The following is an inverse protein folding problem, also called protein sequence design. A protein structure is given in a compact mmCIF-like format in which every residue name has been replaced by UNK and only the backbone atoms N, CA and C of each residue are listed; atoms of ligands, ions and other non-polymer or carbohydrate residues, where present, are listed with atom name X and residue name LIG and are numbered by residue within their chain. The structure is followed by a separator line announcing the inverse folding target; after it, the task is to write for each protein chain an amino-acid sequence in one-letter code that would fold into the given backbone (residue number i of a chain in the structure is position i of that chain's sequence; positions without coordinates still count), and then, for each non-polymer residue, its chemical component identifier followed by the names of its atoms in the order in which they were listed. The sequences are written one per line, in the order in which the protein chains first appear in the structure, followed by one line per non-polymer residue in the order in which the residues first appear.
data_IF_418205533384
#
_entry.id   IF_418205533384
#
_cell.length_a   1.000
_cell.length_b   1.000
_cell.length_c   1.000
_cell.angle_alpha   90.00
_cell.angle_beta   90.00
_cell.angle_gamma   90.00
#
_symmetry.space_group_name_H-M   'P 1'
#
loop_
_entity.id
_entity.type
_entity.pdbx_description
1 polymer ?
#
# COMPACT_ATOMS: atom_id res chain seq x y z
N UNK A 1 23.55 17.05 0.23
CA UNK A 1 23.79 16.00 0.93
C UNK A 1 24.28 14.65 0.42
N UNK A 2 25.59 14.13 0.91
CA UNK A 2 26.65 13.24 0.72
C UNK A 2 25.32 11.95 -0.22
N UNK A 3 26.62 11.65 -1.06
CA UNK A 3 25.61 10.14 -1.62
C UNK A 3 26.02 8.98 -0.67
N UNK A 4 27.23 8.53 0.01
CA UNK A 4 27.32 8.00 0.66
C UNK A 4 26.17 7.58 2.44
N UNK A 5 25.39 9.31 2.53
CA UNK A 5 24.51 8.80 3.75
C UNK A 5 23.54 8.77 2.84
N UNK A 6 22.60 8.90 1.77
CA UNK A 6 21.66 8.71 0.70
C UNK A 6 21.92 7.23 0.69
N UNK A 7 22.86 5.90 -0.03
CA UNK A 7 23.21 4.94 0.35
C UNK A 7 22.34 4.00 1.82
N UNK A 8 23.21 4.32 2.70
CA UNK A 8 23.02 4.04 3.80
C UNK A 8 21.37 4.07 4.69
N UNK A 9 21.31 4.53 3.98
CA UNK A 9 19.51 5.21 4.47
C UNK A 9 18.62 4.18 3.66
N UNK A 10 19.30 3.54 2.08
CA UNK A 10 18.04 2.92 1.39
C UNK A 10 18.48 1.25 2.61
N UNK A 11 20.28 0.60 2.47
CA UNK A 11 20.63 -0.23 3.48
C UNK A 11 19.94 -0.50 4.67
N UNK A 12 19.77 0.57 5.47
CA UNK A 12 19.44 0.33 7.22
C UNK A 12 17.74 0.13 6.89
N UNK A 13 17.15 0.96 5.81
CA UNK A 13 15.35 0.49 5.65
C UNK A 13 14.89 -1.04 5.00
N UNK A 14 15.97 -1.62 4.06
CA UNK A 14 16.31 -3.00 3.47
C UNK A 14 16.32 -3.46 5.00
N UNK A 15 17.13 -3.67 5.38
CA UNK A 15 17.73 -4.45 6.81
C UNK A 15 16.71 -4.20 8.06
N UNK A 16 16.21 -3.17 8.48
CA UNK A 16 15.00 -3.27 9.07
C UNK A 16 13.70 -4.14 8.65
N UNK A 17 13.27 -4.02 7.65
CA UNK A 17 12.44 -4.30 6.92
C UNK A 17 12.71 -6.10 6.87
N UNK A 18 13.73 -6.27 6.54
CA UNK A 18 14.11 -7.90 6.51
C UNK A 18 13.98 -8.49 7.99
N UNK A 19 14.69 -7.91 8.85
CA UNK A 19 14.63 -7.90 10.27
C UNK A 19 12.90 -8.74 10.67
N UNK A 20 12.27 -7.14 10.32
CA UNK A 20 10.58 -7.27 10.36
C UNK A 20 10.14 -8.71 9.98
N UNK A 21 10.31 -8.95 8.95
CA UNK A 21 9.80 -10.31 8.01
C UNK A 21 10.53 -10.99 8.54
N UNK A 22 11.82 -11.33 9.37
CA UNK A 22 11.74 -12.07 9.89
C UNK A 22 11.54 -12.89 11.78
N UNK A 23 11.17 -11.59 12.08
CA UNK A 23 10.17 -11.90 13.74
C UNK A 23 8.63 -11.96 13.60
N UNK A 24 8.27 -12.13 12.41
CA UNK A 24 7.01 -12.34 11.86
C UNK A 24 6.76 -13.66 11.09
N UNK A 25 8.08 -14.19 11.31
CA UNK A 25 8.07 -15.94 10.38
C UNK A 25 7.74 -15.93 8.46
N UNK A 26 7.65 -14.56 8.12
CA UNK A 26 7.87 -14.07 6.71
C UNK A 26 9.03 -14.21 5.83
N UNK A 27 9.90 -14.51 6.26
CA UNK A 27 11.29 -14.34 5.28
C UNK A 27 11.36 -15.43 4.43
N UNK A 28 10.99 -16.73 5.06
CA UNK A 28 11.13 -18.07 4.01
C UNK A 28 10.31 -18.96 5.08
N UNK A 29 8.78 -18.51 5.02
CA UNK A 29 7.69 -19.50 5.63
C UNK A 29 7.75 -20.59 4.26
N UNK A 30 7.69 -22.20 5.22
CA UNK A 30 7.47 -23.59 4.42
C UNK A 30 8.74 -23.91 3.75
N UNK A 31 9.89 -23.29 4.19
CA UNK A 31 10.63 -23.86 3.81
C UNK A 31 12.31 -24.24 4.90
N UNK A 32 12.38 -22.55 5.27
CA UNK A 32 13.29 -22.45 6.33
C UNK A 32 12.74 -22.03 7.41
N UNK A 33 13.00 -22.44 8.80
CA UNK A 33 12.86 -21.69 9.84
C UNK A 33 13.76 -20.31 10.19
N UNK A 34 13.08 -19.30 10.51
CA UNK A 34 13.75 -17.87 10.99
C UNK A 34 14.68 -18.06 11.48
N UNK A 35 15.52 -19.30 12.56
CA UNK A 35 16.11 -19.33 13.22
C UNK A 35 17.58 -19.91 12.13
N UNK A 36 17.56 -20.42 11.38
CA UNK A 36 18.00 -20.74 9.78
C UNK A 36 18.26 -19.81 8.82
N UNK A 37 17.88 -18.32 9.35
CA UNK A 37 18.16 -17.31 8.40
C UNK A 37 18.81 -16.26 9.12
N UNK A 38 19.99 -15.72 8.87
CA UNK A 38 21.08 -15.07 9.56
C UNK A 38 21.00 -13.88 8.97
N UNK A 39 21.00 -12.46 9.28
CA UNK A 39 20.59 -11.25 8.06
C UNK A 39 21.70 -10.25 8.91
N UNK A 40 22.77 -9.70 8.37
CA UNK A 40 23.63 -9.08 8.19
C UNK A 40 23.84 -8.07 7.38
N UNK A 41 24.04 -6.70 8.31
CA UNK A 41 24.48 -5.56 7.67
C UNK A 41 26.10 -4.83 7.57
N UNK A 42 26.53 -4.95 6.10
CA UNK A 42 27.94 -4.49 5.88
C UNK A 42 28.29 -6.08 6.23
N UNK A 43 28.32 -6.91 6.14
CA UNK A 43 28.84 -8.17 5.89
C UNK A 43 29.98 -8.17 5.20
N UNK A 44 31.02 -9.04 5.81
CA UNK A 44 32.79 -8.73 5.42
C UNK A 44 32.80 -10.16 4.77
N UNK A 45 33.50 -10.72 3.36
CA UNK A 45 33.67 -11.74 2.99
C UNK A 45 35.28 -11.55 2.68
N UNK A 46 36.32 -12.94 3.22
CA UNK A 46 37.09 -12.88 2.63
C UNK A 46 37.56 -12.93 1.21
N UNK A 47 38.55 -12.37 0.17
CA UNK A 47 38.49 -12.48 -0.57
C UNK A 47 39.85 -12.61 -1.35
N UNK A 48 40.23 -14.20 -1.68
CA UNK A 48 41.76 -14.76 -1.78
C UNK A 48 42.33 -13.72 -2.75
N UNK A 49 41.86 -13.54 -4.11
CA UNK A 49 42.65 -12.96 -5.10
C UNK A 49 42.42 -11.70 -4.46
N UNK A 50 41.92 -11.03 -3.63
CA UNK A 50 42.47 -9.21 -3.52
C UNK A 50 43.26 -9.44 -1.97
N UNK A 51 43.44 -10.69 -1.53
CA UNK A 51 44.10 -11.06 -0.08
C UNK A 51 43.75 -9.88 0.56
N UNK A 52 42.14 -9.72 1.16
CA UNK A 52 41.27 -8.58 1.54
C UNK A 52 40.11 -8.96 1.95
N UNK A 53 38.94 -7.99 2.39
CA UNK A 53 37.79 -8.19 2.30
C UNK A 53 37.00 -7.53 1.59
N UNK A 54 35.96 -7.67 1.15
CA UNK A 54 35.10 -7.39 0.63
C UNK A 54 33.87 -7.40 1.45
N UNK A 55 33.23 -6.15 1.20
CA UNK A 55 32.17 -5.39 1.92
C UNK A 55 30.48 -5.50 1.05
N UNK A 56 29.36 -6.40 1.49
CA UNK A 56 27.81 -5.79 1.04
C UNK A 56 27.14 -5.40 2.25
N UNK A 57 26.13 -4.99 1.15
CA UNK A 57 25.21 -3.84 2.06
C UNK A 57 24.45 -4.68 3.10
N UNK A 58 23.72 -5.63 2.42
CA UNK A 58 22.84 -6.50 3.13
C UNK A 58 23.25 -7.67 2.79
N UNK A 59 22.99 -8.90 3.96
CA UNK A 59 23.17 -10.17 3.27
C UNK A 59 22.49 -10.81 4.09
N UNK A 60 21.39 -12.20 3.61
CA UNK A 60 21.05 -13.18 4.44
C UNK A 60 21.45 -14.27 4.09
N UNK A 61 21.85 -14.95 5.19
CA UNK A 61 22.74 -16.29 4.81
C UNK A 61 21.55 -17.52 5.48
N UNK A 62 21.53 -18.48 4.75
CA UNK A 62 20.80 -19.80 5.36
C UNK A 62 21.52 -21.29 5.60
N UNK A 63 21.32 -21.49 6.67
CA UNK A 63 21.95 -22.33 7.18
C UNK A 63 21.24 -23.83 7.07
N UNK A 64 21.54 -24.77 7.19
CA UNK A 64 20.96 -25.92 7.15
C UNK A 64 20.61 -26.33 8.74
N UNK A 65 21.57 -26.08 9.86
CA UNK A 65 21.63 -26.25 10.93
C UNK A 65 22.32 -24.39 11.73
N UNK A 66 21.85 -24.14 12.78
CA UNK A 66 21.86 -22.89 13.66
C UNK A 66 23.54 -22.79 13.45
N UNK A 67 24.20 -23.77 13.75
CA UNK A 67 25.53 -24.00 13.76
C UNK A 67 26.19 -23.92 12.94
N UNK A 68 25.72 -24.33 11.52
CA UNK A 68 26.10 -24.92 9.76
C UNK A 68 26.80 -23.46 9.15
N UNK A 69 27.99 -23.72 8.61
CA UNK A 69 28.30 -23.20 7.34
C UNK A 69 26.82 -22.79 6.97
N UNK A 70 26.90 -21.39 5.75
CA UNK A 70 25.57 -21.15 5.00
C UNK A 70 25.64 -21.76 3.92
N UNK A 71 24.77 -22.49 3.38
CA UNK A 71 24.64 -23.25 2.35
C UNK A 71 24.45 -22.58 0.87
N UNK A 72 23.75 -21.15 1.08
CA UNK A 72 22.93 -20.05 0.38
C UNK A 72 23.50 -18.82 1.30
N UNK A 73 23.79 -17.51 0.36
CA UNK A 73 23.67 -16.70 0.46
C UNK A 73 23.20 -15.64 0.00
N UNK A 74 21.94 -14.87 -0.07
CA UNK A 74 21.34 -13.87 -0.98
C UNK A 74 21.87 -12.29 -0.22
N UNK A 75 22.65 -12.27 -1.13
CA UNK A 75 23.30 -10.11 -0.95
C UNK A 75 22.61 -9.23 -2.22
N UNK A 76 22.33 -8.72 -1.25
CA UNK A 76 21.52 -7.00 -1.47
C UNK A 76 22.62 -6.29 -1.60
N UNK A 77 22.80 -5.28 -2.66
CA UNK A 77 23.53 -4.02 -3.03
C UNK A 77 22.70 -3.17 -3.12
N UNK A 78 23.01 -1.73 -2.49
CA UNK A 78 21.52 -0.76 -2.30
C UNK A 78 22.05 0.03 -2.98
N UNK A 79 21.53 0.46 -4.15
CA UNK A 79 21.74 2.01 -5.15
C UNK A 79 20.65 2.96 -5.31
N UNK A 80 20.77 3.67 -4.38
CA UNK A 80 19.97 4.93 -4.10
C UNK A 80 20.55 6.29 -4.68
N UNK A 81 19.65 6.38 -5.92
CA UNK A 81 20.00 7.62 -6.95
C UNK A 81 18.61 8.80 -6.81
N UNK A 82 18.86 9.56 -7.26
CA UNK A 82 17.98 10.82 -6.82
C UNK A 82 17.26 11.54 -8.19
N UNK A 83 18.18 11.67 -9.50
CA UNK A 83 17.75 12.15 -10.67
C UNK A 83 18.51 11.17 -11.89
N UNK A 84 19.53 9.70 -11.59
CA UNK A 84 19.67 9.23 -11.87
C UNK A 84 19.38 7.72 -12.35
N UNK A 85 18.97 6.99 -13.80
CA UNK A 85 19.16 5.36 -13.48
C UNK A 85 20.45 4.61 -13.21
N UNK A 86 20.20 3.41 -13.05
CA UNK A 86 21.56 2.74 -12.61
C UNK A 86 22.37 2.64 -13.81
N UNK A 87 23.69 2.90 -13.99
CA UNK A 87 24.03 2.54 -14.85
C UNK A 87 24.65 0.81 -14.71
N UNK A 88 25.14 0.75 -16.24
CA UNK A 88 25.83 -0.37 -16.53
C UNK A 88 27.08 -0.98 -15.70
N UNK A 89 27.85 -0.13 -14.63
CA UNK A 89 28.94 -0.05 -14.45
C UNK A 89 28.47 -0.69 -13.09
N UNK A 90 27.43 -0.71 -12.42
CA UNK A 90 26.91 -1.09 -10.93
C UNK A 90 26.52 -2.13 -11.48
N UNK A 91 26.06 -2.62 -12.38
CA UNK A 91 25.54 -3.97 -12.44
C UNK A 91 27.07 -5.01 -12.63
N UNK A 92 27.94 -4.32 -13.66
CA UNK A 92 29.33 -5.22 -13.69
C UNK A 92 30.04 -5.19 -12.42
N UNK A 93 30.43 -4.27 -11.38
CA UNK A 93 30.94 -4.03 -10.39
C UNK A 93 30.00 -5.08 -9.20
N UNK A 94 29.05 -5.02 -9.47
CA UNK A 94 28.38 -5.91 -8.39
C UNK A 94 28.58 -7.57 -8.91
N UNK A 95 28.50 -7.93 -10.29
CA UNK A 95 28.45 -9.12 -10.16
C UNK A 95 30.23 -9.34 -10.17
N UNK A 96 31.24 -8.95 -10.46
CA UNK A 96 32.84 -9.01 -10.34
C UNK A 96 32.95 -9.15 -9.03
N UNK A 97 32.18 -8.46 -7.80
CA UNK A 97 32.24 -8.60 -6.06
C UNK A 97 32.00 -9.87 -5.94
N UNK A 98 30.30 -10.55 -6.67
CA UNK A 98 29.85 -11.85 -6.12
C UNK A 98 30.81 -13.18 -6.86
N UNK A 99 31.40 -12.84 -8.05
CA UNK A 99 32.50 -13.46 -8.34
C UNK A 99 33.66 -14.28 -7.77
N UNK A 100 33.76 -13.07 -7.02
CA UNK A 100 35.22 -13.16 -6.07
C UNK A 100 34.79 -14.49 -4.35
N UNK A 101 33.63 -14.21 -4.20
CA UNK A 101 33.48 -14.72 -2.82
C UNK A 101 32.85 -16.22 -2.85
N UNK A 102 32.36 -16.70 -4.16
CA UNK A 102 31.76 -17.60 -3.69
C UNK A 102 30.97 -18.18 -5.57
N UNK A 103 30.89 -18.13 -6.65
CA UNK A 103 29.89 -18.22 -7.91
C UNK A 103 28.42 -19.13 -7.54
N UNK A 104 28.26 -20.43 -6.89
CA UNK A 104 27.39 -21.08 -6.72
C UNK A 104 26.41 -21.56 -6.19
N UNK A 105 26.87 -20.58 -4.38
CA UNK A 105 26.04 -20.26 -3.40
C UNK A 105 25.57 -19.06 -3.32
N UNK A 106 25.72 -17.93 -3.79
CA UNK A 106 25.71 -16.63 -4.09
C UNK A 106 24.84 -16.51 -4.71
N UNK A 107 23.78 -15.43 -4.50
CA UNK A 107 22.63 -14.81 -5.23
C UNK A 107 22.58 -13.79 -4.83
N UNK A 108 22.79 -13.09 -5.81
CA UNK A 108 22.95 -11.18 -5.92
C UNK A 108 21.70 -10.11 -6.72
N UNK A 109 21.18 -9.62 -5.79
CA UNK A 109 19.98 -8.71 -5.72
C UNK A 109 20.41 -7.43 -5.76
N UNK A 110 19.67 -6.38 -6.64
CA UNK A 110 20.18 -4.89 -6.58
C UNK A 110 19.06 -4.38 -6.25
N UNK A 111 19.15 -3.75 -5.10
CA UNK A 111 18.04 -2.60 -4.40
C UNK A 111 18.47 -1.34 -5.16
N UNK A 112 17.20 -0.70 -5.58
CA UNK A 112 16.97 0.45 -6.21
C UNK A 112 15.53 1.39 -6.32
N UNK A 113 15.59 2.37 -5.66
CA UNK A 113 14.41 3.50 -5.56
C UNK A 113 14.35 4.05 -7.32
N UNK A 114 15.44 3.67 -8.23
CA UNK A 114 14.99 4.39 -9.56
C UNK A 114 14.98 3.50 -10.65
N UNK A 115 14.69 3.70 -11.53
CA UNK A 115 15.14 2.98 -12.90
C UNK A 115 16.21 2.16 -13.25
N UNK A 116 16.73 1.03 -13.60
CA UNK A 116 17.45 0.33 -14.64
C UNK A 116 17.85 1.83 -16.10
N UNK A 117 19.21 1.49 -16.45
CA UNK A 117 19.33 2.44 -17.64
C UNK A 117 18.96 0.81 -18.55
N UNK A 118 18.54 0.49 -19.38
CA UNK A 118 18.38 -0.57 -20.69
C UNK A 118 19.68 -1.82 -20.74
N UNK A 119 20.63 -1.19 -21.41
CA UNK A 119 22.01 -1.79 -20.86
C UNK A 119 21.99 -2.64 -19.45
N UNK A 120 21.91 -1.91 -18.61
CA UNK A 120 22.50 -2.39 -17.09
C UNK A 120 21.20 -3.17 -16.88
N UNK A 121 19.30 -3.29 -17.17
CA UNK A 121 18.92 -4.42 -17.43
C UNK A 121 19.26 -5.29 -17.89
N UNK A 122 19.72 -5.54 -19.32
CA UNK A 122 20.07 -6.67 -20.18
C UNK A 122 21.69 -7.28 -19.27
N UNK A 123 22.41 -6.73 -19.00
CA UNK A 123 23.13 -7.22 -18.06
C UNK A 123 23.16 -7.81 -16.67
N UNK A 124 21.91 -7.46 -16.18
CA UNK A 124 21.74 -8.24 -14.62
C UNK A 124 20.98 -9.23 -14.77
N UNK A 125 20.26 -9.21 -16.48
CA UNK A 125 19.54 -10.68 -17.09
C UNK A 125 20.20 -11.62 -17.35
N UNK A 126 21.62 -11.15 -17.74
CA UNK A 126 22.54 -12.38 -18.45
C UNK A 126 23.37 -12.47 -17.50
N UNK A 127 23.62 -11.78 -16.13
CA UNK A 127 24.43 -12.33 -15.25
C UNK A 127 23.67 -12.99 -13.76
N UNK A 128 22.01 -12.91 -14.29
CA UNK A 128 21.39 -13.37 -13.35
C UNK A 128 21.23 -12.61 -12.04
N UNK A 129 21.30 -11.99 -12.07
CA UNK A 129 21.24 -10.56 -10.86
C UNK A 129 19.83 -10.34 -10.87
N UNK A 130 19.17 -10.21 -9.53
CA UNK A 130 18.01 -9.97 -9.24
C UNK A 130 17.49 -8.15 -9.40
N UNK A 131 17.02 -7.95 -9.75
CA UNK A 131 16.73 -6.30 -9.30
C UNK A 131 15.46 -6.00 -8.75
N UNK A 132 15.29 -5.18 -7.40
CA UNK A 132 14.07 -5.14 -6.92
C UNK A 132 13.81 -3.53 -6.41
N UNK A 133 12.82 -2.73 -6.09
CA UNK A 133 12.21 -1.67 -6.13
C UNK A 133 12.38 -1.87 -4.28
N UNK A 134 12.17 -1.05 -3.33
CA UNK A 134 11.81 -1.14 -2.07
C UNK A 134 11.07 0.62 -2.04
N UNK A 135 10.39 0.09 -1.34
CA UNK A 135 9.35 1.55 -1.24
C UNK A 135 8.63 1.20 0.34
N UNK A 136 9.18 2.20 1.68
CA UNK A 136 8.96 1.76 2.82
C UNK A 136 7.15 2.32 2.97
N UNK A 137 6.74 2.80 2.18
CA UNK A 137 5.66 3.02 2.35
C UNK A 137 4.23 2.13 1.63
N UNK A 138 5.40 1.59 0.99
CA UNK A 138 4.32 0.84 0.03
C UNK A 138 3.01 -0.28 0.49
N UNK A 139 2.21 -1.05 -0.22
CA UNK A 139 1.36 -1.97 0.49
C UNK A 139 2.69 -3.74 0.11
N UNK A 140 2.09 -3.61 1.73
CA UNK A 140 3.28 -5.15 2.46
C UNK A 140 1.62 -6.60 1.95
N UNK A 141 2.48 -7.26 1.24
CA UNK A 141 1.64 -8.55 0.54
C UNK A 141 1.94 -9.78 1.31
N UNK A 142 0.98 -10.45 1.54
CA UNK A 142 0.77 -11.89 1.82
C UNK A 142 1.26 -12.87 0.77
N UNK A 143 2.40 -12.97 1.01
CA UNK A 143 3.57 -13.57 0.45
C UNK A 143 2.78 -14.91 -0.24
N UNK A 144 2.18 -15.88 0.44
CA UNK A 144 1.96 -17.22 0.39
C UNK A 144 0.27 -17.46 -0.54
N UNK A 145 0.27 -18.20 -1.49
CA UNK A 145 -0.75 -18.70 -2.24
C UNK A 145 -2.12 -17.93 -2.40
N UNK A 146 -2.25 -16.90 -3.27
CA UNK A 146 -3.32 -16.16 -3.10
C UNK A 146 -3.19 -14.95 -4.51
N UNK A 147 -2.08 -14.75 -4.60
CA UNK A 147 -1.05 -13.31 -4.93
C UNK A 147 -0.62 -13.68 -6.57
N UNK A 148 -1.08 -14.50 -6.94
CA UNK A 148 -0.90 -14.67 -8.79
C UNK A 148 -1.45 -13.90 -9.13
N UNK A 149 -2.44 -13.54 -8.89
CA UNK A 149 -3.78 -12.89 -9.76
C UNK A 149 -3.99 -11.02 -9.15
N UNK A 150 -3.50 -10.97 -7.81
CA UNK A 150 -3.26 -9.65 -7.37
C UNK A 150 -2.20 -8.51 -8.13
N UNK A 151 -1.47 -9.69 -9.02
CA UNK A 151 -0.40 -8.55 -9.70
C UNK A 151 -0.24 -9.06 -11.32
N UNK A 152 -1.13 -8.44 -11.82
CA UNK A 152 -0.76 -8.46 -13.07
C UNK A 152 0.85 -7.85 -13.78
N UNK A 153 1.78 -8.98 -14.22
CA UNK A 153 3.15 -8.79 -14.62
C UNK A 153 3.24 -7.66 -15.12
N UNK A 154 2.13 -6.71 -15.48
CA UNK A 154 2.41 -5.47 -16.41
C UNK A 154 2.46 -4.24 -14.79
N UNK A 155 1.49 -4.26 -13.97
CA UNK A 155 1.78 -3.60 -12.79
C UNK A 155 3.44 -3.37 -11.86
N UNK A 156 3.33 -4.70 -11.76
CA UNK A 156 5.23 -5.13 -11.32
C UNK A 156 6.27 -4.34 -12.40
N UNK A 157 5.66 -4.81 -13.72
CA UNK A 157 6.69 -4.48 -14.85
C UNK A 157 6.62 -2.63 -14.49
N UNK A 158 5.57 -1.78 -14.66
CA UNK A 158 5.50 -0.65 -14.34
C UNK A 158 6.02 0.04 -13.17
N UNK A 159 5.97 -0.79 -11.61
CA UNK A 159 6.35 -0.04 -10.75
C UNK A 159 8.00 -0.21 -11.08
N UNK A 160 9.12 -1.48 -11.49
CA UNK A 160 9.69 -1.56 -11.61
C UNK A 160 10.73 -0.93 -12.96
N UNK A 161 9.85 -0.46 -14.08
CA UNK A 161 10.28 0.14 -15.28
C UNK A 161 9.48 1.14 -16.08
N UNK A 162 8.35 1.40 -15.44
CA UNK A 162 7.04 2.59 -16.02
C UNK A 162 7.49 3.93 -15.46
N UNK A 163 7.25 4.79 -16.27
CA UNK A 163 7.12 6.37 -15.31
C UNK A 163 6.00 6.07 -14.53
N UNK A 164 6.82 7.25 -13.77
CA UNK A 164 5.62 7.69 -12.44
C UNK A 164 3.87 8.08 -13.20
N UNK A 165 3.35 7.27 -12.94
CA UNK A 165 1.79 7.85 -12.93
C UNK A 165 1.36 7.13 -11.56
N UNK A 166 0.94 8.09 -10.56
CA UNK A 166 0.37 7.20 -9.23
C UNK A 166 -0.63 6.49 -9.59
N UNK A 167 0.48 5.00 -9.05
CA UNK A 167 -0.40 4.06 -8.93
C UNK A 167 0.02 3.46 -7.66
N UNK A 168 -0.68 3.29 -6.28
CA UNK A 168 0.29 2.63 -5.06
C UNK A 168 0.73 1.27 -4.98
N UNK A 169 1.99 1.96 -4.61
CA UNK A 169 2.69 0.83 -5.19
C UNK A 169 3.43 -0.50 -3.96
N UNK A 170 3.79 -1.44 -4.58
CA UNK A 170 4.11 -2.43 -3.24
C UNK A 170 5.26 -2.15 -2.71
N UNK A 171 5.37 -2.46 -1.49
CA UNK A 171 6.56 -2.11 -0.03
C UNK A 171 8.01 -2.87 -1.54
N UNK A 172 7.65 -4.07 -1.35
CA UNK A 172 8.78 -4.57 -2.14
C UNK A 172 8.39 -5.06 -3.60
N UNK A 173 8.79 -5.15 -4.89
CA UNK A 173 9.17 -5.78 -6.13
C UNK A 173 10.46 -6.16 -6.30
N UNK A 174 10.32 -6.81 -7.24
CA UNK A 174 11.74 -7.96 -7.71
C UNK A 174 11.14 -8.61 -8.77
N UNK A 175 11.99 -8.53 -9.64
CA UNK A 175 12.63 -9.24 -11.32
C UNK A 175 13.49 -10.39 -11.05
N UNK A 176 13.78 -11.47 -11.02
CA UNK A 176 14.26 -12.34 -11.52
C UNK A 176 14.21 -13.68 -12.39
N UNK A 177 15.21 -13.80 -13.37
CA UNK A 177 15.12 -14.84 -14.33
C UNK A 177 14.01 -14.87 -14.85
N UNK A 178 13.22 -14.34 -15.52
CA UNK A 178 11.96 -14.08 -16.22
C UNK A 178 10.79 -13.92 -15.24
N UNK A 179 11.12 -13.64 -13.69
CA UNK A 179 9.59 -13.89 -13.03
C UNK A 179 9.64 -12.92 -11.98
N UNK A 180 8.40 -12.04 -12.01
CA UNK A 180 7.87 -11.11 -10.88
C UNK A 180 7.48 -11.12 -9.85
N UNK A 181 7.92 -10.98 -8.81
CA UNK A 181 7.75 -11.31 -7.16
C UNK A 181 7.32 -9.93 -6.71
N UNK A 182 6.10 -9.50 -5.73
CA UNK A 182 5.76 -8.91 -4.75
C UNK A 182 5.74 -8.72 -3.57
N UNK A 183 6.57 -9.60 -3.06
CA UNK A 183 7.50 -9.94 -1.81
C UNK A 183 8.32 -10.44 -1.80
N UNK A 184 9.92 -10.43 -0.67
CA UNK A 184 11.21 -11.06 -0.60
C UNK A 184 10.58 -12.32 -0.65
N UNK A 185 9.53 -13.27 0.14
CA UNK A 185 9.79 -14.26 0.39
C UNK A 185 9.12 -15.02 -0.79
N UNK A 186 8.18 -14.56 -1.88
CA UNK A 186 7.99 -15.12 -3.55
C UNK A 186 9.63 -15.17 -3.96
N UNK A 187 10.27 -13.77 -3.83
CA UNK A 187 11.63 -13.81 -4.53
C UNK A 187 12.52 -15.10 -4.35
N UNK A 188 12.95 -14.93 -2.56
CA UNK A 188 13.58 -16.03 -2.12
C UNK A 188 13.07 -17.64 -1.98
N UNK A 189 11.88 -17.44 -2.36
CA UNK A 189 11.12 -19.24 -2.35
C UNK A 189 12.21 -19.87 -4.14
N UNK A 190 11.69 -18.87 -5.03
CA UNK A 190 11.89 -19.07 -6.60
C UNK A 190 13.40 -19.28 -6.62
N UNK A 191 14.17 -18.15 -5.91
CA UNK A 191 15.88 -18.46 -6.09
C UNK A 191 16.20 -19.72 -5.30
N UNK A 192 16.00 -20.25 -4.40
CA UNK A 192 16.12 -20.79 -3.40
C UNK A 192 15.72 -22.82 -4.03
N UNK A 193 14.45 -22.61 -4.47
CA UNK A 193 13.58 -23.82 -4.87
C UNK A 193 12.60 -23.49 -5.77
N UNK A 194 13.25 -23.63 -7.11
CA UNK A 194 12.32 -22.99 -8.24
C UNK A 194 11.54 -24.44 -8.81
N UNK A 195 11.67 -25.54 -7.96
CA UNK A 195 11.17 -26.37 -8.70
C UNK A 195 9.80 -27.24 -7.85
N UNK A 196 9.50 -26.28 -6.59
CA UNK A 196 7.88 -26.47 -6.92
C UNK A 196 6.94 -25.40 -7.91
N UNK A 197 6.73 -26.43 -8.66
CA UNK A 197 5.66 -26.41 -9.64
C UNK A 197 4.22 -25.96 -8.61
N UNK A 198 4.21 -24.82 -9.56
CA UNK A 198 2.74 -24.30 -8.96
C UNK A 198 1.72 -24.79 -8.94
N UNK A 199 1.38 -26.43 -9.44
CA UNK A 199 0.44 -27.10 -10.08
C UNK A 199 -0.34 -27.87 -8.96
N UNK A 200 -0.33 -27.49 -7.56
CA UNK A 200 -1.59 -27.87 -6.86
C UNK A 200 -2.13 -26.45 -6.13
N UNK A 201 -2.82 -25.76 -6.08
CA UNK A 201 -3.89 -25.41 -5.66
C UNK A 201 -4.61 -23.77 -6.84
N UNK A 202 -5.04 -23.73 -7.52
CA UNK A 202 -6.37 -22.76 -8.12
C UNK A 202 -7.44 -22.57 -7.78
N UNK A 203 -7.15 -23.03 -6.77
CA UNK A 203 -8.75 -21.94 -6.13
C UNK A 203 -8.58 -20.48 -6.78
N UNK A 204 -9.42 -19.88 -7.83
CA UNK A 204 -9.70 -18.63 -8.40
C UNK A 204 -9.85 -17.70 -6.81
N UNK A 205 -9.17 -17.00 -5.48
CA UNK A 205 -9.34 -16.55 -5.18
C UNK A 205 -9.25 -14.48 -5.31
N UNK A 206 -9.80 -14.80 -6.36
CA UNK A 206 -10.09 -13.68 -7.17
C UNK A 206 -10.52 -12.40 -5.74
N UNK A 207 -10.02 -10.97 -5.75
CA UNK A 207 -10.87 -10.54 -4.64
C UNK A 207 -12.40 -9.81 -5.10
N UNK A 208 -13.36 -10.67 -4.37
CA UNK A 208 -14.49 -10.52 -4.36
C UNK A 208 -15.01 -9.09 -4.35
N UNK A 209 -15.72 -8.62 -5.98
CA UNK A 209 -16.43 -7.39 -5.55
C UNK A 209 -17.75 -7.43 -4.76
N UNK A 210 -17.31 -6.63 -4.10
CA UNK A 210 -18.82 -6.05 -3.07
C UNK A 210 -19.51 -5.27 -3.68
N UNK A 211 -21.01 -5.43 -3.47
CA UNK A 211 -21.66 -4.13 -4.27
C UNK A 211 -22.13 -2.99 -3.64
N UNK A 212 -22.21 -2.07 -3.99
CA UNK A 212 -22.62 -0.98 -3.09
C UNK A 212 -24.02 -0.73 -2.39
N UNK A 213 -24.43 -2.17 -2.16
CA UNK A 213 -25.80 -2.75 -1.65
C UNK A 213 -25.60 -3.49 -0.50
N UNK A 214 -24.31 -4.08 -0.34
CA UNK A 214 -23.60 -4.84 0.48
C UNK A 214 -22.87 -4.16 1.90
N UNK A 215 -21.95 -3.68 1.13
CA UNK A 215 -21.38 -2.61 1.49
C UNK A 215 -22.30 -1.86 2.62
N UNK A 216 -23.51 -0.97 2.21
CA UNK A 216 -24.54 -0.32 3.19
C UNK A 216 -25.07 -1.50 3.90
N UNK A 217 -24.84 -2.48 3.73
CA UNK A 217 -25.46 -3.60 5.07
C UNK A 217 -24.68 -3.57 5.78
N UNK A 218 -23.20 -4.15 5.60
CA UNK A 218 -22.59 -4.33 6.51
C UNK A 218 -22.18 -3.34 7.22
N UNK A 219 -21.88 -1.98 6.75
CA UNK A 219 -21.78 -0.75 7.40
C UNK A 219 -22.82 -0.70 8.62
N UNK A 220 -24.50 -0.63 7.68
CA UNK A 220 -25.09 -0.65 8.95
C UNK A 220 -25.48 -1.75 9.76
N UNK A 221 -25.06 -3.01 9.43
CA UNK A 221 -24.90 -3.79 10.50
C UNK A 221 -23.71 -3.74 11.69
N UNK A 222 -22.58 -3.19 11.23
CA UNK A 222 -21.68 -2.53 12.38
C UNK A 222 -22.15 -1.68 13.30
N UNK A 223 -22.94 -0.17 12.55
CA UNK A 223 -23.42 0.59 13.43
C UNK A 223 -24.46 -0.03 14.21
N UNK A 224 -25.26 -1.09 14.29
CA UNK A 224 -26.22 -1.91 14.89
C UNK A 224 -25.49 -1.81 16.31
N UNK A 225 -24.18 -3.05 15.77
CA UNK A 225 -23.36 -3.55 16.92
C UNK A 225 -22.74 -2.31 18.04
N UNK A 226 -22.48 -1.14 17.49
CA UNK A 226 -22.13 0.00 18.53
C UNK A 226 -23.32 0.67 19.11
N UNK A 227 -24.59 0.54 18.94
CA UNK A 227 -25.39 1.51 19.50
C UNK A 227 -26.00 2.70 18.82
N UNK A 228 -25.07 2.92 17.40
CA UNK A 228 -25.15 4.06 16.74
C UNK A 228 -27.00 4.65 16.65
N UNK A 229 -27.10 6.06 16.87
CA UNK A 229 -28.03 6.47 16.98
C UNK A 229 -28.06 7.78 15.98
N UNK A 230 -26.97 8.66 15.78
CA UNK A 230 -27.16 9.49 15.12
C UNK A 230 -26.10 10.84 15.23
N UNK A 231 -25.83 11.57 14.76
CA UNK A 231 -24.61 12.47 14.69
C UNK A 231 -23.05 11.86 13.96
N UNK A 232 -21.99 12.18 14.28
CA UNK A 232 -20.56 11.93 14.17
C UNK A 232 -20.80 10.54 14.75
N UNK A 233 -20.00 9.62 13.73
CA UNK A 233 -20.00 8.20 14.26
C UNK A 233 -18.29 8.41 15.31
N UNK A 234 -18.52 7.66 16.29
CA UNK A 234 -18.00 7.49 17.21
C UNK A 234 -16.75 6.09 16.47
N UNK A 235 -15.31 6.64 15.83
CA UNK A 235 -14.32 5.86 15.32
C UNK A 235 -13.98 4.79 16.43
N UNK A 236 -13.41 5.63 17.42
CA UNK A 236 -12.60 5.05 18.54
C UNK A 236 -13.47 3.55 19.02
N UNK A 237 -14.87 3.87 19.32
CA UNK A 237 -15.97 3.12 19.80
C UNK A 237 -15.49 1.26 18.83
N UNK A 238 -15.85 1.93 17.87
CA UNK A 238 -15.59 0.76 16.55
C UNK A 238 -14.53 0.09 16.36
N UNK A 239 -13.52 1.10 16.91
CA UNK A 239 -12.43 0.10 16.66
C UNK A 239 -11.97 -0.75 17.74
N UNK A 240 -12.85 -0.74 19.47
CA UNK A 240 -12.46 -1.26 20.42
C UNK A 240 -13.53 -1.86 20.43
N UNK A 241 -15.03 -2.39 19.98
CA UNK A 241 -15.52 -3.36 19.16
C UNK A 241 -15.03 -4.55 18.30
N UNK A 242 -14.34 -3.87 17.45
CA UNK A 242 -13.42 -4.78 16.62
C UNK A 242 -12.12 -5.69 17.17
N UNK A 243 -11.57 -4.92 17.99
CA UNK A 243 -10.56 -5.36 19.32
C UNK A 243 -9.34 -5.10 18.26
N UNK A 244 -9.27 -3.65 17.79
CA UNK A 244 -8.04 -2.69 16.81
C UNK A 244 -7.76 -1.63 17.41
N UNK A 245 -6.35 -2.01 17.84
CA UNK A 245 -5.46 -0.34 18.84
C UNK A 245 -5.42 0.57 17.67
N UNK A 246 -5.84 1.49 18.12
CA UNK A 246 -6.10 2.86 17.75
C UNK A 246 -5.10 3.50 18.34
N UNK A 247 -3.65 4.08 17.88
CA UNK A 247 -2.88 5.11 18.44
C UNK A 247 -2.19 6.49 17.40
N UNK A 248 -2.08 7.01 17.98
CA UNK A 248 -2.05 8.98 17.78
C UNK A 248 -0.59 9.18 17.41
N UNK A 249 0.30 9.25 16.63
CA UNK A 249 1.52 9.58 16.31
C UNK A 249 1.56 10.82 16.01
N UNK A 250 2.72 11.84 16.81
CA UNK A 250 2.69 13.69 16.69
C UNK A 250 3.38 13.42 15.62
N UNK A 251 4.06 12.89 15.09
CA UNK A 251 5.12 13.11 14.07
C UNK A 251 4.27 13.28 12.41
N UNK A 252 4.63 14.23 11.41
CA UNK A 252 4.18 14.03 9.97
C UNK A 252 5.25 13.08 8.89
N UNK A 253 4.58 12.02 8.44
CA UNK A 253 5.65 11.23 7.39
C UNK A 253 5.23 12.22 5.60
N UNK A 254 6.15 11.73 5.20
CA UNK A 254 5.93 11.81 3.84
C UNK A 254 6.48 11.08 2.68
N UNK A 255 6.17 10.45 1.87
CA UNK A 255 6.49 9.42 0.96
C UNK A 255 7.93 9.88 0.24
N UNK A 256 8.09 8.82 -0.01
CA UNK A 256 9.53 9.21 -1.07
C UNK A 256 9.20 10.19 -2.28
N UNK A 257 7.98 10.69 -2.68
CA UNK A 257 7.30 11.74 -3.79
C UNK A 257 7.14 12.36 -3.28
N UNK A 258 7.08 12.44 -2.03
CA UNK A 258 6.67 13.98 -1.26
C UNK A 258 5.42 14.19 -0.85
N UNK A 259 4.17 13.08 -1.04
CA UNK A 259 3.12 12.95 -0.70
C UNK A 259 2.66 12.35 0.77
N UNK A 260 1.95 13.17 1.42
CA UNK A 260 1.94 13.12 3.05
C UNK A 260 1.00 11.77 3.48
N UNK A 261 1.58 11.01 4.20
CA UNK A 261 1.22 9.55 4.59
C UNK A 261 0.11 10.43 5.90
N UNK A 262 -1.10 9.91 5.95
CA UNK A 262 -1.98 10.24 6.75
C UNK A 262 -2.20 8.68 8.19
N UNK A 263 -1.55 7.55 7.80
CA UNK A 263 -1.99 7.06 8.67
C UNK A 263 -1.31 5.35 7.80
N UNK A 264 -1.06 4.50 8.83
CA UNK A 264 -0.80 3.00 8.76
C UNK A 264 -1.30 1.98 9.41
N UNK A 265 -2.27 0.82 8.41
CA UNK A 265 -2.22 -0.48 9.42
C UNK A 265 -1.82 -1.15 9.05
N UNK A 266 -1.70 -2.40 10.39
CA UNK A 266 -0.53 -3.27 10.53
C UNK A 266 -1.74 -4.37 10.89
N UNK A 267 -2.36 -5.26 9.76
CA UNK A 267 -2.97 -6.01 10.03
C UNK A 267 -2.78 -7.44 10.99
N UNK A 268 -1.50 -7.52 11.30
CA UNK A 268 -0.89 -8.69 12.49
C UNK A 268 -1.02 -8.05 13.72
N UNK A 269 -1.01 -7.00 13.94
CA UNK A 269 -1.14 -6.67 15.42
C UNK A 269 -2.50 -6.01 15.68
N UNK A 270 -3.32 -6.34 14.66
CA UNK A 270 -4.73 -5.30 15.24
C UNK A 270 -4.78 -4.00 14.92
N UNK A 271 -3.51 -3.25 14.62
CA UNK A 271 -3.42 -1.93 14.40
C UNK A 271 -3.65 -0.79 14.17
N UNK A 272 -4.07 0.00 13.77
CA UNK A 272 -3.79 1.24 12.70
C UNK A 272 -3.58 2.12 14.12
N UNK A 273 -2.57 3.24 13.31
CA UNK A 273 -1.38 4.45 13.46
C UNK A 273 -2.19 5.59 12.93
N UNK A 274 -2.36 6.54 13.28
CA UNK A 274 -2.59 7.97 12.49
C UNK A 274 -1.54 8.98 12.90
N UNK A 275 -1.22 9.17 11.69
CA UNK A 275 -0.49 10.43 11.65
C UNK A 275 -0.86 11.99 11.55
N UNK A 276 -0.15 12.81 12.48
CA UNK A 276 -0.47 13.77 12.55
C UNK A 276 -0.81 14.74 11.35
N UNK A 277 -1.66 15.43 11.17
CA UNK A 277 -2.38 16.33 9.65
C UNK A 277 -3.20 17.11 10.69
N UNK A 278 -3.25 18.19 9.54
CA UNK A 278 -4.55 19.19 10.03
C UNK A 278 -5.52 19.29 9.68
N UNK A 279 -6.17 18.20 9.76
CA UNK A 279 -7.36 18.12 9.25
C UNK A 279 -8.16 16.97 9.87
N UNK A 280 -8.99 17.57 11.13
CA UNK A 280 -10.16 16.20 11.76
C UNK A 280 -10.81 15.02 10.85
N UNK A 281 -11.44 15.43 9.88
CA UNK A 281 -12.23 15.07 8.93
C UNK A 281 -11.83 14.22 8.04
N UNK A 282 -10.46 14.50 7.70
CA UNK A 282 -9.49 13.56 6.95
C UNK A 282 -8.99 12.01 8.24
N UNK A 283 -9.14 12.78 9.21
CA UNK A 283 -8.73 11.92 10.24
C UNK A 283 -9.39 10.98 10.45
N UNK A 284 -10.65 11.03 10.24
CA UNK A 284 -11.78 10.34 10.21
C UNK A 284 -12.17 9.24 8.94
N UNK A 285 -12.03 10.28 8.03
CA UNK A 285 -11.88 9.24 6.70
C UNK A 285 -10.75 8.32 6.78
N UNK A 286 -9.87 8.29 6.79
CA UNK A 286 -8.41 7.44 7.44
C UNK A 286 -8.96 6.67 8.38
N UNK A 287 -9.21 6.88 9.33
CA UNK A 287 -9.50 5.66 10.42
C UNK A 287 -10.59 4.72 9.25
N UNK A 288 -11.87 5.52 9.16
CA UNK A 288 -13.01 4.58 8.57
C UNK A 288 -12.23 3.88 7.53
N UNK A 289 -11.61 4.33 6.84
CA UNK A 289 -11.13 3.37 5.49
C UNK A 289 -10.14 2.22 5.99
N UNK A 290 -9.06 2.16 7.10
CA UNK A 290 -8.83 1.29 7.47
C UNK A 290 -9.59 0.25 8.62
N UNK A 291 -10.49 0.84 9.11
CA UNK A 291 -11.42 -0.12 9.51
C UNK A 291 -12.05 -0.91 8.49
N UNK A 292 -12.19 -0.46 6.97
CA UNK A 292 -13.09 -0.92 6.31
C UNK A 292 -11.71 -2.32 5.36
N UNK A 293 -10.82 -1.82 5.52
CA UNK A 293 -9.56 -2.86 5.33
C UNK A 293 -9.84 -4.32 6.39
N UNK A 294 -9.86 -4.02 7.50
CA UNK A 294 -10.08 -4.86 8.88
C UNK A 294 -11.48 -5.65 8.68
N UNK A 295 -12.47 -4.63 8.79
CA UNK A 295 -13.88 -5.61 8.73
C UNK A 295 -14.26 -6.08 7.23
N UNK A 296 -13.63 -6.15 5.72
CA UNK A 296 -14.03 -6.42 4.95
C UNK A 296 -13.10 -7.99 5.01
N UNK A 297 -12.06 -8.00 5.75
CA UNK A 297 -11.15 -8.76 5.94
C UNK A 297 -9.99 -8.92 4.96
N UNK A 298 -9.61 -7.64 4.00
CA UNK A 298 -8.68 -7.70 3.63
C UNK A 298 -6.92 -7.98 3.80
N UNK A 299 -7.20 -8.40 5.85
CA UNK A 299 -6.15 -8.73 6.22
C UNK A 299 -5.55 -10.60 5.39
N UNK A 300 -6.70 -10.81 4.36
CA UNK A 300 -6.16 -12.17 3.90
C UNK A 300 -5.19 -12.09 2.57
N UNK A 301 -4.82 -10.50 1.99
CA UNK A 301 -3.97 -10.16 0.94
C UNK A 301 -3.09 -9.34 1.26
N UNK A 302 -3.42 -8.70 2.42
CA UNK A 302 -2.53 -7.32 3.18
C UNK A 302 -1.89 -8.04 4.26
N UNK A 303 -0.54 -7.52 4.65
CA UNK A 303 0.34 -8.07 5.71
C UNK A 303 0.28 -6.25 6.79
N UNK A 304 0.40 -5.31 6.25
CA UNK A 304 0.31 -3.76 5.92
C UNK A 304 0.13 -2.97 4.85
N UNK A 305 -0.13 -1.61 5.47
CA UNK A 305 -0.62 -0.53 4.58
C UNK A 305 -0.56 0.92 5.18
N UNK A 306 -0.13 1.70 4.59
CA UNK A 306 0.35 3.00 4.52
C UNK A 306 -0.54 3.51 3.85
N UNK A 307 -1.99 4.57 4.08
CA UNK A 307 -2.61 5.56 3.45
C UNK A 307 -1.75 6.84 3.12
N UNK A 308 -1.57 7.22 2.32
CA UNK A 308 -1.06 8.27 1.42
C UNK A 308 -2.36 9.33 0.73
N UNK A 309 -2.34 10.35 0.70
CA UNK A 309 -3.93 11.65 1.11
C UNK A 309 -4.24 11.92 -0.24
N UNK A 310 -3.51 10.83 -1.80
CA UNK A 310 -4.40 10.72 -2.71
C UNK A 310 -4.55 9.33 -2.84
N UNK A 311 -4.94 8.34 -1.99
CA UNK A 311 -5.30 7.50 -1.77
C UNK A 311 -6.87 7.62 -1.48
N UNK A 312 -7.40 8.98 -0.56
CA UNK A 312 -8.83 9.20 -0.26
C UNK A 312 -9.26 9.56 -1.20
N UNK A 313 -9.29 9.43 -2.63
CA UNK A 313 -9.87 10.24 -4.05
C UNK A 313 -10.20 8.70 -4.75
N UNK A 314 -11.90 8.84 -4.36
CA UNK A 314 -12.44 7.93 -5.02
C UNK A 314 -12.67 8.04 -6.01
N UNK A 315 -11.81 7.35 -6.98
CA UNK A 315 -11.52 7.62 -8.60
C UNK A 315 -12.71 6.57 -9.16
N UNK A 316 -13.33 7.12 -10.18
CA UNK A 316 -14.11 6.07 -10.81
C UNK A 316 -13.53 5.02 -11.42
N UNK A 317 -15.19 3.78 -10.32
CA UNK A 317 -14.96 2.55 -11.29
C UNK A 317 -14.23 2.05 -12.53
N UNK A 318 -12.89 1.86 -12.70
CA UNK A 318 -12.26 1.21 -13.90
C UNK A 318 -12.22 0.24 -13.42
N UNK A 319 -12.89 -0.86 -14.77
CA UNK A 319 -13.09 -2.00 -14.88
C UNK A 319 -12.00 -2.71 -15.00
N UNK A 320 -10.31 -2.31 -15.42
CA UNK A 320 -9.31 -2.65 -15.16
C UNK A 320 -8.13 -2.44 -14.23
N UNK A 321 -9.03 -2.63 -13.05
CA UNK A 321 -7.73 -2.17 -11.83
C UNK A 321 -7.15 -3.40 -11.66
N UNK A 322 -6.01 -3.22 -10.83
CA UNK A 322 -5.39 -4.28 -10.19
C UNK A 322 -6.12 -4.38 -9.37
N UNK A 323 -6.30 -5.83 -7.96
CA UNK A 323 -6.55 -6.18 -7.15
C UNK A 323 -6.52 -5.17 -5.79
N UNK A 324 -5.44 -4.82 -6.12
CA UNK A 324 -4.96 -3.20 -5.07
C UNK A 324 -6.09 -2.78 -5.18
N UNK A 325 -6.53 -2.02 -6.44
CA UNK A 325 -7.00 -1.06 -6.69
C UNK A 325 -8.48 -1.48 -6.22
N UNK A 326 -9.14 -3.06 -6.73
CA UNK A 326 -10.42 -3.31 -5.70
C UNK A 326 -10.72 -3.09 -4.37
N UNK A 327 -9.20 -3.57 -3.75
CA UNK A 327 -9.17 -3.50 -2.09
C UNK A 327 -9.21 -2.45 -1.70
N UNK A 328 -8.70 -1.39 -2.17
CA UNK A 328 -8.64 0.30 -1.81
C UNK A 328 -9.91 0.84 -1.98
N UNK A 329 -10.89 0.64 -3.51
CA UNK A 329 -12.24 1.12 -3.59
C UNK A 329 -13.23 0.79 -2.73
N UNK A 330 -12.95 -0.65 -2.42
CA UNK A 330 -14.07 -0.78 -1.36
C UNK A 330 -13.40 -0.68 0.29
N UNK A 331 -12.84 -0.65 0.23
CA UNK A 331 -12.14 0.72 1.85
C UNK A 331 -12.72 1.09 1.65
N UNK A 332 -12.64 2.30 0.61
CA UNK A 332 -12.91 4.00 0.56
C UNK A 332 -14.62 3.88 0.64
N UNK A 333 -15.28 3.08 -0.39
CA UNK A 333 -16.79 3.09 -0.20
C UNK A 333 -17.28 2.27 1.27
N UNK A 334 -16.14 1.79 1.81
CA UNK A 334 -16.95 0.99 3.13
C UNK A 334 -16.91 2.19 4.36
N UNK A 335 -15.30 3.39 4.22
CA UNK A 335 -15.12 4.40 4.79
C UNK A 335 -16.93 4.94 4.63
N UNK A 336 -17.30 5.28 3.44
CA UNK A 336 -18.30 6.14 3.07
C UNK A 336 -19.46 5.70 3.77
N UNK A 337 -20.18 4.81 3.50
CA UNK A 337 -20.88 4.38 3.99
C UNK A 337 -20.84 4.12 5.56
N UNK A 338 -19.91 3.55 6.38
CA UNK A 338 -19.86 4.37 7.66
C UNK A 338 -19.73 5.23 7.92
N UNK A 339 -19.20 6.34 7.78
CA UNK A 339 -19.20 7.34 8.00
C UNK A 339 -20.63 8.50 7.61
N UNK A 340 -21.28 7.97 6.54
CA UNK A 340 -22.82 8.13 6.66
C UNK A 340 -23.76 7.26 6.47
N UNK A 341 -24.33 6.76 7.15
CA UNK A 341 -25.28 5.67 6.92
C UNK A 341 -26.91 6.54 6.19
N UNK A 342 -26.91 5.65 5.43
CA UNK A 342 -27.81 5.88 4.09
C UNK A 342 -29.18 6.53 5.07
N UNK A 343 -29.72 5.93 5.69
CA UNK A 343 -31.17 6.39 5.99
C UNK A 343 -30.85 7.83 7.17
N UNK A 344 -29.92 8.08 8.15
CA UNK A 344 -29.56 9.08 8.68
C UNK A 344 -29.06 9.94 7.99
N UNK A 345 -28.52 9.95 7.08
CA UNK A 345 -28.13 11.06 5.93
C UNK A 345 -28.99 11.62 5.38
N UNK A 346 -30.13 10.73 4.66
CA UNK A 346 -31.05 11.02 3.63
C UNK A 346 -32.12 11.89 4.49
N UNK A 347 -32.47 11.36 6.01
CA UNK A 347 -33.02 11.97 6.83
C UNK A 347 -32.54 13.83 7.67
N UNK A 348 -31.12 13.78 7.75
CA UNK A 348 -30.91 14.91 8.17
C UNK A 348 -30.22 16.22 6.68
N UNK A 349 -30.36 15.19 5.44
CA UNK A 349 -30.42 16.23 4.09
C UNK A 349 -31.76 16.85 4.39
N UNK A 350 -32.80 16.15 4.12
CA UNK A 350 -34.41 16.50 4.60
C UNK A 350 -34.47 17.78 5.62
N UNK A 351 -34.25 17.59 6.67
CA UNK A 351 -34.24 18.55 7.55
C UNK A 351 -33.59 19.43 7.43
N UNK A 352 -31.94 19.70 6.97
CA UNK A 352 -31.54 20.89 6.59
C UNK A 352 -31.93 21.50 5.42
N UNK A 353 -33.01 20.90 4.41
CA UNK A 353 -33.05 21.70 3.15
C UNK A 353 -34.47 22.12 3.88
N UNK A 354 -35.37 21.61 4.63
CA UNK A 354 -36.18 22.40 5.53
C UNK A 354 -35.90 23.52 6.15
N UNK A 355 -34.96 23.28 6.84
CA UNK A 355 -34.16 24.75 7.69
C UNK A 355 -33.80 25.87 6.88
N UNK A 356 -32.95 25.55 5.56
CA UNK A 356 -32.41 26.25 4.26
C UNK A 356 -33.60 26.82 3.74
N UNK A 357 -34.94 26.01 3.65
CA UNK A 357 -35.97 26.46 2.47
C UNK A 357 -35.36 25.86 1.07
N UNK A 358 -34.87 25.02 1.00
CA UNK A 358 -34.12 24.26 -0.27
C UNK A 358 -35.18 23.52 -0.87
N UNK A 359 -36.16 23.61 -1.84
CA UNK A 359 -37.15 23.52 -2.39
C UNK A 359 -36.99 22.45 -3.70
N UNK A 360 -37.58 21.25 -3.60
CA UNK A 360 -37.79 20.69 -4.93
C UNK A 360 -38.51 21.94 -6.26
N UNK A 361 -37.94 22.40 -6.86
CA UNK A 361 -38.52 23.43 -8.11
C UNK A 361 -38.74 22.70 -9.41
N UNK A 362 -38.77 21.08 -9.31
CA UNK A 362 -39.14 20.74 -10.49
C UNK A 362 -37.53 20.37 -11.40
N UNK A 363 -36.26 20.59 -10.25
CA UNK A 363 -35.18 20.33 -11.32
C UNK A 363 -34.53 18.88 -9.88
N UNK A 364 -35.30 18.41 -9.13
CA UNK A 364 -34.62 17.37 -8.13
C UNK A 364 -34.61 17.78 -6.56
N UNK A 365 -34.54 17.04 -6.23
CA UNK A 365 -33.95 17.48 -4.25
C UNK A 365 -33.65 18.34 -4.15
N UNK A 366 -32.03 18.44 -5.11
CA UNK A 366 -31.04 19.75 -4.73
C UNK A 366 -30.90 19.90 -6.12
N UNK A 367 -30.82 21.19 -6.72
CA UNK A 367 -29.91 21.65 -7.77
C UNK A 367 -28.98 22.65 -7.24
N UNK A 368 -27.81 22.51 -8.04
CA UNK A 368 -27.10 23.30 -7.71
C UNK A 368 -26.45 24.11 -9.88
N UNK A 369 -26.43 24.87 -9.49
CA UNK A 369 -25.68 25.63 -11.03
C UNK A 369 -24.88 26.29 -11.00
N UNK A 370 -24.07 27.34 -11.60
CA UNK A 370 -23.25 28.23 -11.81
C UNK A 370 -23.85 29.74 -10.78
N UNK A 371 -24.81 29.97 -10.86
CA UNK A 371 -25.51 30.96 -10.29
C UNK A 371 -25.39 31.40 -8.52
N UNK A 372 -24.70 32.39 -8.50
CA UNK A 372 -24.18 32.93 -7.11
C UNK A 372 -25.03 32.12 -5.66
N UNK A 373 -26.59 32.39 -6.18
CA UNK A 373 -27.61 32.07 -4.88
C UNK A 373 -27.93 30.76 -4.46
N UNK A 374 -27.57 29.61 -5.85
CA UNK A 374 -27.91 28.06 -5.74
C UNK A 374 -26.60 27.61 -4.93
N UNK A 375 -25.07 28.20 -5.26
CA UNK A 375 -23.39 28.25 -4.72
C UNK A 375 -24.22 28.13 -3.59
N UNK A 376 -24.28 29.54 -3.02
CA UNK A 376 -24.88 29.87 -1.57
C UNK A 376 -25.15 28.57 -0.91
N UNK A 377 -26.66 28.75 -1.44
CA UNK A 377 -27.70 27.56 -0.63
C UNK A 377 -26.65 26.19 -0.28
N UNK A 378 -26.50 26.05 -1.85
CA UNK A 378 -25.79 24.46 -1.50
C UNK A 378 -24.68 24.75 -0.27
N UNK A 379 -23.74 25.44 -0.49
CA UNK A 379 -22.61 25.57 0.61
C UNK A 379 -22.73 25.59 1.87
N UNK A 380 -24.17 26.02 2.00
CA UNK A 380 -25.08 25.88 3.73
C UNK A 380 -25.37 24.99 3.58
N UNK A 381 -26.01 24.10 2.87
CA UNK A 381 -26.59 22.49 2.94
C UNK A 381 -24.98 21.69 2.81
N UNK A 382 -24.10 21.81 2.78
CA UNK A 382 -22.95 21.15 2.29
C UNK A 382 -21.93 21.13 3.91
N UNK A 383 -21.95 22.84 4.66
CA UNK A 383 -21.34 23.10 5.89
C UNK A 383 -22.31 22.33 6.66
N UNK A 384 -23.49 22.53 6.91
CA UNK A 384 -24.60 21.58 7.74
C UNK A 384 -24.58 20.50 7.99
N UNK A 385 -24.29 19.86 6.88
CA UNK A 385 -24.14 17.68 6.93
C UNK A 385 -22.96 17.23 7.25
N UNK A 386 -22.02 18.72 7.07
CA UNK A 386 -19.91 18.17 7.08
C UNK A 386 -19.97 18.24 8.72
N UNK A 387 -20.50 19.63 9.26
CA UNK A 387 -20.72 20.16 10.61
C UNK A 387 -21.32 18.58 11.21
N UNK A 388 -22.74 17.97 11.22
CA UNK A 388 -22.99 17.21 11.77
C UNK A 388 -22.58 15.60 11.47
N UNK A 389 -22.08 15.70 10.54
CA UNK A 389 -21.64 13.94 10.36
C UNK A 389 -19.81 14.40 10.78
N UNK A 390 -19.18 15.01 10.70
CA UNK A 390 -17.80 15.61 11.10
C UNK A 390 -17.11 15.11 9.72
N UNK A 391 -17.77 15.24 8.50
CA UNK A 391 -16.96 15.00 7.60
C UNK A 391 -16.71 16.24 6.57
N UNK A 392 -15.72 15.85 5.49
CA UNK A 392 -15.52 16.83 4.74
C UNK A 392 -16.82 17.40 3.62
N UNK A 393 -17.14 18.65 3.09
CA UNK A 393 -18.10 19.08 2.45
C UNK A 393 -18.02 17.96 1.13
N UNK A 394 -16.61 17.84 0.68
CA UNK A 394 -16.71 16.82 -0.60
C UNK A 394 -17.32 15.08 -0.23
N UNK A 395 -16.81 15.06 1.03
CA UNK A 395 -17.54 13.52 1.04
C UNK A 395 -18.63 13.63 0.99
N UNK A 396 -19.69 14.81 1.73
CA UNK A 396 -21.05 15.40 1.41
C UNK A 396 -21.55 15.23 0.13
N UNK A 397 -20.84 16.07 -0.65
CA UNK A 397 -21.67 16.18 -2.29
C UNK A 397 -21.24 14.65 -2.84
N UNK A 398 -20.15 13.81 -2.24
CA UNK A 398 -19.93 12.36 -3.57
C UNK A 398 -21.28 11.25 -2.63
N UNK A 399 -21.43 11.83 -1.74
CA UNK A 399 -22.67 11.08 -1.06
C UNK A 399 -24.12 11.36 -1.44
N UNK A 400 -24.42 12.57 -1.79
CA UNK A 400 -25.41 13.06 -2.50
C UNK A 400 -25.59 12.60 -3.99
N UNK A 401 -24.23 12.66 -4.89
CA UNK A 401 -24.78 12.27 -5.88
C UNK A 401 -24.78 10.91 -6.10
N UNK A 402 -24.08 10.19 -5.36
CA UNK A 402 -24.53 8.37 -4.70
C UNK A 402 -25.47 7.82 -4.77
N UNK A 403 -26.20 8.68 -4.06
CA UNK A 403 -27.84 8.60 -3.68
C UNK A 403 -28.84 9.25 -4.72
N UNK A 404 -28.31 9.83 -5.96
CA UNK A 404 -29.36 10.63 -6.74
C UNK A 404 -30.13 11.44 -6.21
N UNK A 405 -29.44 12.42 -5.11
CA UNK A 405 -29.67 13.22 -4.68
C UNK A 405 -29.36 14.62 -4.81
N UNK A 406 -28.51 14.81 -5.52
CA UNK A 406 -27.93 16.13 -6.15
C UNK A 406 -28.05 16.31 -7.53
N UNK A 407 -28.61 17.12 -8.68
CA UNK A 407 -28.60 17.86 -9.66
C UNK A 407 -27.68 18.83 -9.94
N UNK A 408 -26.59 18.59 -10.08
CA UNK A 408 -24.98 19.68 -10.68
C UNK A 408 -25.05 19.63 -11.90
N UNK A 409 -25.33 20.66 -12.45
CA UNK A 409 -25.54 21.91 -13.42
C UNK A 409 -24.26 22.90 -13.54
N UNK A 410 -23.25 22.78 -12.66
CA UNK A 410 -22.10 23.77 -12.35
C UNK A 410 -21.38 23.36 -13.90
N UNK A 411 -20.71 24.23 -14.60
CA UNK A 411 -19.49 23.85 -15.46
C UNK A 411 -18.73 23.91 -14.89
N UNK A 412 -18.00 22.17 -14.99
CA UNK A 412 -16.74 21.67 -14.89
C UNK A 412 -15.97 22.24 -16.21
N UNK A 413 -14.87 23.06 -14.95
CA UNK A 413 -13.86 24.05 -15.78
C UNK A 413 -12.56 22.70 -15.97
N UNK A 414 -12.40 22.36 -17.35
CA UNK A 414 -11.57 21.38 -17.72
C UNK A 414 -10.36 21.48 -17.53
N UNK A 415 -9.94 20.54 -16.45
CA UNK A 415 -8.38 20.69 -15.37
C UNK A 415 -7.57 20.88 -16.62
N UNK A 416 -6.73 22.04 -17.38
CA UNK A 416 -6.09 22.24 -18.29
C UNK A 416 -4.22 21.43 -17.64
#
# INVERSE_FOLDING_TARGET
MNTTKKGKVLENRLYEYLLEQKEKGQLIYGIYAPSLCKIYKQKQYYCMKREGNITFDVVVEICREVTSEPHSKLIFECKNYTKKTIPESDVTDFSNKLSRIGMHDTKGIIITNTELQIGAKNLAESYHIGIAKFNNNGLEIVAERRSKQLYQDKHLKKQLFGNQQYTKSLKFSAYYDGKYHGSVQSLISWIISPKIDDKKTCNSDDVPFISHQEMEQKANKLLKCVQYREGAINLEEICSYLSIGLEWDSQQFFGDNGSEILGKADFSNKKITIYSHDRITRERFTISHEIGHFYLRHDKFLLSESIVKQDLFIGVKNTNKSDIDKLEYQANLFASCLLLPRNTFLRKTDEFRAIFDIRNKGHGDIYVDDQPCNISDFNKLLGALSDFFQVSTQAIEIRLKTLNKLVDERQQLTPW
#
